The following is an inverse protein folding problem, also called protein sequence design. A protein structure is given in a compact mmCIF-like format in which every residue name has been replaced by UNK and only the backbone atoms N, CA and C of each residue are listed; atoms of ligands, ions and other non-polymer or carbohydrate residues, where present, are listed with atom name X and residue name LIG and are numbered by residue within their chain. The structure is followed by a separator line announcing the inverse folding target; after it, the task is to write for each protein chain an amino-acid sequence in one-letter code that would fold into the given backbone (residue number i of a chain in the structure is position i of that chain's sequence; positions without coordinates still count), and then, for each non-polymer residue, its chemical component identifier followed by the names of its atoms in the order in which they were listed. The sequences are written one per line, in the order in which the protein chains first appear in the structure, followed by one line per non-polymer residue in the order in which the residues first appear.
data_IF_074760273447
#
_entry.id   IF_074760273447
#
_cell.length_a   1.000
_cell.length_b   1.000
_cell.length_c   1.000
_cell.angle_alpha   90.00
_cell.angle_beta   90.00
_cell.angle_gamma   90.00
#
_symmetry.space_group_name_H-M   'P 1'
#
loop_
_entity.id
_entity.type
_entity.pdbx_description
1 polymer ?
#
# COMPACT_ATOMS: atom_id res chain seq x y z
N UNK A 1 5.24 18.37 -22.73
CA UNK A 1 4.70 18.25 -21.21
C UNK A 1 4.67 16.30 -21.49
N UNK A 2 6.02 16.07 -21.46
CA UNK A 2 6.70 14.97 -21.05
C UNK A 2 6.40 13.97 -19.76
N UNK A 3 5.00 13.22 -19.67
CA UNK A 3 4.71 12.57 -18.76
C UNK A 3 5.63 11.75 -18.03
N UNK A 4 5.33 12.02 -16.54
CA UNK A 4 6.60 11.30 -15.59
C UNK A 4 5.38 10.49 -15.17
N UNK A 5 6.00 9.10 -15.33
CA UNK A 5 5.23 7.88 -14.44
C UNK A 5 5.87 6.75 -14.82
N UNK A 6 7.12 6.56 -14.87
CA UNK A 6 8.06 5.21 -14.62
C UNK A 6 8.12 4.76 -13.87
N UNK A 7 7.27 3.86 -12.78
CA UNK A 7 7.27 3.04 -11.99
C UNK A 7 9.21 3.04 -11.30
N UNK A 8 9.67 3.26 -10.48
CA UNK A 8 10.89 2.87 -10.36
C UNK A 8 11.25 1.36 -10.25
N UNK A 9 12.34 0.72 -10.22
CA UNK A 9 12.73 -0.78 -9.59
C UNK A 9 12.22 -0.76 -8.58
N UNK A 10 12.88 0.11 -7.79
CA UNK A 10 13.12 0.40 -6.37
C UNK A 10 11.69 0.39 -5.82
N UNK A 11 10.78 1.36 -6.26
CA UNK A 11 9.62 1.09 -5.90
C UNK A 11 8.35 0.39 -6.05
N UNK A 12 8.65 -0.72 -7.06
CA UNK A 12 8.40 -1.68 -7.19
C UNK A 12 8.79 -3.21 -6.44
N UNK A 13 9.92 -2.94 -6.13
CA UNK A 13 10.68 -3.67 -4.79
C UNK A 13 10.81 -3.53 -3.41
N UNK A 14 9.73 -2.53 -3.35
CA UNK A 14 9.36 -2.43 -1.77
C UNK A 14 7.79 -2.20 -1.71
N UNK A 15 7.02 -2.79 -2.57
CA UNK A 15 5.49 -3.34 -2.25
C UNK A 15 5.18 -4.31 -1.90
N UNK A 16 4.97 -4.13 -0.27
CA UNK A 16 4.53 -5.47 0.43
C UNK A 16 3.49 -6.16 -0.29
N UNK A 17 2.31 -5.64 -1.13
CA UNK A 17 1.04 -6.35 -1.42
C UNK A 17 1.84 -7.22 -2.34
N UNK A 18 2.91 -7.18 -3.31
CA UNK A 18 3.24 -7.99 -4.08
C UNK A 18 3.95 -9.27 -3.33
N UNK A 19 5.00 -9.17 -2.08
CA UNK A 19 4.75 -9.99 -0.80
C UNK A 19 3.96 -11.07 -0.46
N UNK A 20 3.06 -9.75 -0.07
CA UNK A 20 1.85 -10.63 0.59
C UNK A 20 0.55 -11.20 -0.54
N UNK A 21 0.92 -11.46 -1.56
CA UNK A 21 0.00 -11.80 -2.87
C UNK A 21 1.09 -13.57 -3.10
N UNK A 22 2.31 -13.20 -3.20
CA UNK A 22 3.27 -13.92 -3.45
C UNK A 22 3.34 -15.33 -2.43
N UNK A 23 2.68 -14.80 -1.18
CA UNK A 23 2.35 -15.70 0.47
C UNK A 23 0.99 -16.37 0.37
N UNK A 24 0.34 -15.79 -0.57
CA UNK A 24 -1.00 -15.99 -0.53
C UNK A 24 -1.34 -17.27 -1.65
N UNK A 25 -0.63 -17.47 -2.57
CA UNK A 25 -0.61 -17.83 -3.72
C UNK A 25 0.80 -18.68 -3.88
N UNK A 26 1.26 -19.79 -2.93
CA UNK A 26 2.47 -20.14 -2.74
C UNK A 26 3.21 -21.14 -4.17
N UNK A 27 2.17 -21.42 -4.89
CA UNK A 27 2.35 -22.81 -5.75
C UNK A 27 2.71 -21.83 -7.34
N UNK A 28 2.21 -20.31 -6.94
CA UNK A 28 2.75 -19.27 -8.52
C UNK A 28 4.22 -18.92 -8.43
N UNK A 29 4.62 -18.85 -9.20
CA UNK A 29 6.42 -19.00 -9.27
C UNK A 29 6.92 -17.50 -9.25
N UNK A 30 5.51 -16.28 -9.92
CA UNK A 30 6.31 -15.10 -9.95
C UNK A 30 5.09 -14.02 -10.40
N UNK A 31 5.26 -13.19 -9.07
CA UNK A 31 4.15 -12.12 -9.53
C UNK A 31 4.55 -10.81 -9.35
N UNK A 32 3.73 -10.01 -10.74
CA UNK A 32 4.39 -9.32 -11.26
C UNK A 32 3.26 -7.77 -11.11
N UNK A 33 4.06 -6.87 -10.76
CA UNK A 33 3.15 -5.36 -11.09
C UNK A 33 2.94 -5.26 -12.55
N UNK A 34 1.63 -5.25 -13.40
CA UNK A 34 0.95 -4.23 -14.11
C UNK A 34 0.70 -3.27 -14.36
N UNK A 35 1.18 -2.25 -15.00
CA UNK A 35 0.98 -0.64 -15.10
C UNK A 35 0.20 -0.40 -16.61
N UNK A 36 -0.73 -0.02 -16.49
CA UNK A 36 -1.53 0.88 -17.74
C UNK A 36 -0.77 2.40 -17.50
N UNK A 37 -0.07 2.46 -18.60
CA UNK A 37 0.75 4.20 -18.10
C UNK A 37 -0.29 5.27 -18.97
N UNK A 38 -1.01 5.90 -18.32
CA UNK A 38 -1.35 7.10 -19.52
C UNK A 38 -0.84 7.85 -20.04
N UNK A 39 -0.49 7.68 -21.00
CA UNK A 39 0.64 8.90 -22.05
C UNK A 39 -0.24 9.11 -23.09
N UNK A 40 0.31 10.26 -23.99
CA UNK A 40 -0.20 10.48 -24.96
C UNK A 40 -0.16 9.13 -26.13
N UNK A 41 0.78 8.52 -26.09
CA UNK A 41 0.29 6.90 -26.75
C UNK A 41 0.27 6.12 -25.72
N UNK A 42 -0.78 5.46 -25.06
CA UNK A 42 -0.93 4.40 -23.76
C UNK A 42 -0.27 3.39 -24.13
N UNK A 43 0.22 2.50 -22.90
CA UNK A 43 1.35 1.52 -23.21
C UNK A 43 1.03 0.64 -21.78
N UNK A 44 1.43 -0.59 -21.92
CA UNK A 44 1.60 -1.63 -20.99
C UNK A 44 2.95 -1.67 -20.15
N UNK A 45 3.18 -1.38 -19.08
CA UNK A 45 4.53 -1.89 -18.54
C UNK A 45 4.75 -2.78 -17.28
N UNK A 46 5.12 -4.08 -17.62
CA UNK A 46 5.40 -4.97 -16.68
C UNK A 46 7.10 -4.69 -16.00
N UNK A 47 6.67 -5.37 -14.07
CA UNK A 47 7.59 -4.70 -13.29
C UNK A 47 7.74 -6.11 -12.59
N UNK A 48 8.35 -6.93 -12.75
CA UNK A 48 9.24 -8.16 -12.38
C UNK A 48 9.92 -7.94 -11.32
N UNK A 49 9.77 -8.50 -10.12
CA UNK A 49 10.78 -8.73 -8.85
C UNK A 49 10.30 -9.97 -8.32
N UNK A 50 12.00 -10.40 -8.39
CA UNK A 50 11.86 -11.45 -7.14
C UNK A 50 11.77 -10.92 -5.28
N UNK A 51 10.90 -11.80 -5.01
CA UNK A 51 10.89 -11.43 -3.42
C UNK A 51 12.45 -12.25 -2.83
N UNK A 52 13.44 -11.81 -2.03
CA UNK A 52 14.24 -12.49 -1.39
C UNK A 52 13.63 -13.07 0.41
N UNK A 53 14.71 -13.93 0.57
CA UNK A 53 13.91 -14.33 2.04
C UNK A 53 13.89 -13.37 2.77
N UNK A 54 14.72 -12.51 2.75
CA UNK A 54 15.02 -11.44 3.78
C UNK A 54 13.30 -10.15 3.75
N UNK A 55 13.22 -9.64 2.32
CA UNK A 55 12.11 -9.28 2.25
C UNK A 55 11.06 -9.81 2.73
N UNK A 56 10.64 -11.20 2.79
CA UNK A 56 9.55 -12.09 3.05
C UNK A 56 9.45 -12.20 4.56
N UNK A 57 10.82 -12.54 5.47
CA UNK A 57 11.03 -12.06 6.39
C UNK A 57 10.47 -10.66 7.40
N UNK A 58 11.14 -9.42 6.15
CA UNK A 58 10.42 -7.50 6.81
C UNK A 58 9.48 -8.08 6.75
N UNK A 59 8.55 -8.34 5.48
CA UNK A 59 6.98 -8.24 5.39
C UNK A 59 6.35 -8.84 6.39
N UNK A 60 6.64 -10.50 7.15
CA UNK A 60 6.23 -10.96 8.06
C UNK A 60 6.23 -10.42 9.10
N UNK A 61 7.56 -9.83 9.87
CA UNK A 61 7.28 -9.26 10.96
C UNK A 61 6.58 -7.83 10.85
N UNK A 62 6.93 -7.34 9.82
CA UNK A 62 5.48 -5.63 9.77
C UNK A 62 4.34 -6.47 9.90
N UNK A 63 3.95 -7.42 9.06
CA UNK A 63 2.52 -7.63 9.39
C UNK A 63 2.20 -7.86 10.63
N UNK A 64 3.20 -9.22 11.43
CA UNK A 64 2.78 -9.20 12.89
C UNK A 64 2.57 -7.86 14.02
N UNK A 65 3.46 -7.36 13.55
CA UNK A 65 3.44 -5.97 14.55
C UNK A 65 2.37 -5.20 14.01
N UNK A 66 1.92 -5.49 12.70
CA UNK A 66 0.73 -3.91 12.72
C UNK A 66 -0.49 -4.36 13.18
N UNK A 67 -0.69 -6.16 12.88
CA UNK A 67 -1.86 -6.78 13.73
C UNK A 67 -1.92 -7.43 15.21
N UNK A 68 -1.13 -6.96 15.78
CA UNK A 68 -1.04 -7.03 17.31
C UNK A 68 -1.16 -5.86 17.58
N UNK A 69 -0.86 -4.40 16.89
CA UNK A 69 -1.49 -3.35 17.19
C UNK A 69 -2.77 -2.76 17.43
N UNK A 70 -3.37 -3.39 15.96
CA UNK A 70 -4.53 -3.39 15.59
C UNK A 70 -5.91 -4.28 16.56
N UNK A 71 -5.06 -5.02 17.23
CA UNK A 71 -6.01 -5.93 18.15
C UNK A 71 -5.62 -5.72 19.55
N UNK A 72 -4.77 -4.72 19.98
CA UNK A 72 -4.90 -3.72 21.30
C UNK A 72 -5.26 -2.32 20.50
N UNK A 73 -5.82 -2.28 19.74
CA UNK A 73 -6.64 -1.15 19.81
C UNK A 73 -5.18 0.36 19.59
N UNK A 74 -4.04 -0.25 19.30
CA UNK A 74 -3.41 1.10 19.09
C UNK A 74 -3.37 1.66 18.11
N UNK A 75 -3.38 2.52 17.64
CA UNK A 75 -3.62 3.59 16.27
C UNK A 75 -2.70 4.69 16.51
N UNK A 76 -1.47 4.78 16.05
CA UNK A 76 -0.66 5.73 16.38
C UNK A 76 -0.09 6.89 15.23
N UNK A 77 -0.54 7.97 15.32
CA UNK A 77 -0.50 9.15 14.62
C UNK A 77 0.64 9.34 13.42
N UNK A 78 0.84 8.65 12.25
CA UNK A 78 1.71 8.64 11.62
C UNK A 78 1.82 9.99 10.39
N UNK A 79 2.39 11.54 10.76
CA UNK A 79 2.59 12.37 9.85
C UNK A 79 3.19 11.94 8.59
N UNK A 80 2.38 11.69 7.86
CA UNK A 80 2.98 11.49 6.03
C UNK A 80 2.85 12.53 5.53
N UNK A 81 3.66 13.08 4.49
CA UNK A 81 2.95 13.55 2.96
C UNK A 81 1.39 13.50 2.20
N UNK A 82 1.04 11.96 2.74
CA UNK A 82 -0.50 11.73 2.00
C UNK A 82 -1.19 12.21 3.16
N UNK A 83 -0.87 13.13 4.67
CA UNK A 83 -1.89 12.79 5.82
C UNK A 83 -3.51 13.90 5.33
N UNK A 84 -3.15 14.78 3.88
CA UNK A 84 -4.02 15.12 3.69
C UNK A 84 -5.25 14.85 2.49
N UNK A 85 -4.46 14.09 2.24
CA UNK A 85 -5.67 12.74 1.12
C UNK A 85 -6.28 11.71 1.90
N UNK A 86 -5.96 11.60 3.11
CA UNK A 86 -6.43 10.69 4.14
C UNK A 86 -7.64 10.55 4.71
N UNK A 87 -9.16 9.88 3.85
CA UNK A 87 -10.54 10.14 4.15
C UNK A 87 -10.38 9.73 5.85
N UNK A 88 -9.50 9.12 6.48
CA UNK A 88 -9.72 8.86 8.06
C UNK A 88 -9.07 10.13 8.81
N UNK A 89 -8.74 11.11 8.08
CA UNK A 89 -8.45 12.23 8.96
C UNK A 89 -8.74 12.72 9.88
N UNK A 90 -10.75 12.92 9.90
CA UNK A 90 -11.35 13.47 11.34
C UNK A 90 -11.01 12.25 12.23
N UNK A 91 -11.18 11.51 12.03
CA UNK A 91 -10.81 10.29 13.26
C UNK A 91 -9.26 10.33 13.42
N UNK A 92 -8.67 10.34 13.21
CA UNK A 92 -6.72 10.66 13.48
C UNK A 92 -7.05 11.40 13.99
N UNK A 93 -7.59 12.78 13.89
CA UNK A 93 -7.58 13.96 14.47
C UNK A 93 -8.49 14.65 15.79
N UNK A 94 -9.58 13.36 15.66
CA UNK A 94 -10.43 13.01 16.53
C UNK A 94 -11.62 14.51 16.64
N UNK A 95 -11.72 15.05 15.41
CA UNK A 95 -12.68 16.09 14.87
C UNK A 95 -14.02 15.03 14.25
N UNK A 96 -14.76 14.98 15.50
CA UNK A 96 -15.86 14.01 15.60
C UNK A 96 -16.80 14.56 14.63
N UNK A 97 -17.26 15.68 14.56
CA UNK A 97 -18.42 16.43 13.68
C UNK A 97 -17.93 16.58 11.96
N UNK A 98 -16.63 16.30 11.75
CA UNK A 98 -16.12 16.42 10.50
C UNK A 98 -16.58 14.74 9.98
N UNK A 99 -15.58 13.80 11.10
CA UNK A 99 -15.80 12.53 11.12
C UNK A 99 -17.64 11.69 10.29
N UNK A 100 -18.36 12.03 11.30
CA UNK A 100 -19.48 12.37 11.12
C UNK A 100 -20.30 12.70 9.85
N UNK A 101 -19.55 13.55 9.29
CA UNK A 101 -19.91 14.33 8.31
C UNK A 101 -19.80 13.64 6.75
N UNK A 102 -18.09 13.16 6.93
CA UNK A 102 -17.82 12.91 6.02
C UNK A 102 -17.60 11.48 5.56
N UNK A 103 -17.57 10.34 6.62
CA UNK A 103 -17.24 9.57 6.53
C UNK A 103 -18.64 8.10 6.34
N UNK A 104 -18.81 7.83 5.34
CA UNK A 104 -20.14 7.24 5.23
C UNK A 104 -19.99 6.10 6.25
N UNK A 105 -21.78 6.39 6.62
CA UNK A 105 -21.99 5.10 8.07
C UNK A 105 -22.36 4.09 7.23
N UNK A 106 -21.43 2.89 7.27
CA UNK A 106 -22.24 1.61 6.91
C UNK A 106 -22.90 1.05 7.80
N UNK A 107 -24.11 0.96 6.96
CA UNK A 107 -25.44 0.59 7.82
C UNK A 107 -25.38 -0.83 7.86
#
# INVERSE_FOLDING_TARGET
MEGKADYKDYEVSLLDQLTAYQLAEPDIEQVDLCALVKAKAPRIEWHSTQRTPEQVMEYLKKAELVAGQIEQGKFYKQPSKWYRQCEFLPVCTGNEREARETLVKLA
#
